data_IF_406899857488
#
_entry.id   IF_406899857488
#
_cell.length_a   1.000
_cell.length_b   1.000
_cell.length_c   1.000
_cell.angle_alpha   90.00
_cell.angle_beta   90.00
_cell.angle_gamma   90.00
#
_symmetry.space_group_name_H-M   'P 1'
#
loop_
_entity.id
_entity.type
_entity.pdbx_description
1 polymer ?
#
# COMPACT_ATOMS: atom_id res chain seq x y z
N UNK A 1 15.65 2.60 -17.81
CA UNK A 1 15.29 3.50 -16.72
C UNK A 1 13.54 2.53 -16.46
N UNK A 2 12.87 2.88 -17.61
CA UNK A 2 11.17 1.93 -17.63
C UNK A 2 11.23 0.66 -16.89
N UNK A 3 12.55 -0.07 -16.99
CA UNK A 3 11.95 -1.85 -16.50
C UNK A 3 12.50 -2.01 -14.91
N UNK A 4 13.45 -0.47 -14.49
CA UNK A 4 13.94 -0.21 -13.43
C UNK A 4 13.01 0.10 -12.30
N UNK A 5 12.04 1.28 -13.06
CA UNK A 5 11.15 1.90 -12.21
C UNK A 5 9.97 0.58 -11.90
N UNK A 6 9.53 -0.01 -12.80
CA UNK A 6 9.06 -1.58 -12.72
C UNK A 6 9.21 -2.33 -12.04
N UNK A 7 10.25 -3.02 -11.39
CA UNK A 7 10.92 -3.66 -10.84
C UNK A 7 11.04 -3.40 -9.74
N UNK A 8 11.23 -2.37 -9.09
CA UNK A 8 11.34 -1.48 -7.91
C UNK A 8 9.77 -1.01 -7.28
N UNK A 9 8.90 -1.01 -8.09
CA UNK A 9 7.22 -0.94 -8.15
C UNK A 9 6.55 -1.97 -7.61
N UNK A 10 6.81 -3.49 -8.34
CA UNK A 10 7.02 -4.94 -8.06
C UNK A 10 7.41 -5.30 -6.84
N UNK A 11 8.54 -4.71 -6.68
CA UNK A 11 9.28 -5.30 -4.37
C UNK A 11 8.77 -4.57 -4.09
N UNK A 12 8.26 -3.32 -4.14
CA UNK A 12 7.85 -2.71 -3.30
C UNK A 12 6.15 -3.06 -2.72
N UNK A 13 5.45 -3.57 -4.00
CA UNK A 13 4.28 -4.28 -4.21
C UNK A 13 4.48 -5.68 -3.07
N UNK A 14 5.57 -6.22 -3.18
CA UNK A 14 5.66 -7.63 -2.74
C UNK A 14 6.02 -7.29 -1.24
N UNK A 15 6.83 -6.46 -0.76
CA UNK A 15 7.33 -6.11 0.36
C UNK A 15 5.63 -5.71 0.74
N UNK A 16 5.08 -4.97 0.92
CA UNK A 16 4.07 -4.55 1.47
C UNK A 16 2.78 -5.48 1.36
N UNK A 17 2.69 -6.27 0.01
CA UNK A 17 1.68 -7.65 0.42
C UNK A 17 2.22 -8.62 1.66
N UNK A 18 3.42 -8.93 1.66
CA UNK A 18 4.12 -9.65 3.09
C UNK A 18 4.05 -8.69 4.06
N UNK A 19 4.42 -7.28 4.14
CA UNK A 19 4.10 -6.97 5.42
C UNK A 19 2.34 -6.76 6.01
N UNK A 20 1.17 -7.17 4.99
CA UNK A 20 -0.06 -6.47 4.98
C UNK A 20 -0.26 -8.13 5.91
N UNK A 21 0.38 -9.58 4.74
CA UNK A 21 -0.04 -10.83 5.54
C UNK A 21 0.86 -10.64 6.95
N UNK A 22 1.85 -10.26 7.63
CA UNK A 22 2.16 -10.56 8.55
C UNK A 22 1.49 -9.70 9.85
N UNK A 23 0.84 -8.33 9.09
CA UNK A 23 0.06 -7.61 9.94
C UNK A 23 -1.37 -8.19 10.14
N UNK A 24 -1.72 -9.15 9.76
CA UNK A 24 -3.55 -9.77 9.58
C UNK A 24 -3.12 -10.94 10.66
N UNK A 25 -1.93 -11.50 10.41
CA UNK A 25 -1.46 -12.56 11.38
C UNK A 25 -1.30 -12.27 12.58
N UNK A 26 -0.53 -11.10 13.01
CA UNK A 26 -0.31 -10.77 14.55
C UNK A 26 -1.70 -10.30 14.88
N UNK A 27 -2.82 -9.59 14.19
CA UNK A 27 -3.67 -8.88 14.41
C UNK A 27 -4.73 -9.79 14.71
N UNK A 28 -4.32 -11.05 14.23
CA UNK A 28 -6.01 -12.68 14.80
C UNK A 28 -4.93 -13.30 15.40
N UNK A 29 -4.21 -13.54 15.30
CA UNK A 29 -2.86 -14.19 16.77
C UNK A 29 -3.58 -14.50 18.24
N UNK A 30 -4.26 -15.15 18.30
CA UNK A 30 -4.79 -15.11 20.11
C UNK A 30 -3.89 -14.58 20.97
N UNK A 31 -4.20 -14.19 21.97
CA UNK A 31 -3.31 -13.38 23.30
C UNK A 31 -2.92 -14.66 24.42
N UNK A 32 -1.83 -14.85 23.87
CA UNK A 32 -0.71 -15.55 24.54
C UNK A 32 0.15 -16.49 23.67
N UNK A 33 -0.37 -16.31 22.41
CA UNK A 33 0.41 -17.30 21.21
C UNK A 33 1.08 -16.45 20.96
N UNK A 34 2.47 -16.60 20.42
CA UNK A 34 3.82 -15.79 19.67
C UNK A 34 3.72 -16.01 17.81
N UNK A 35 3.72 -15.02 16.98
CA UNK A 35 3.28 -14.75 15.97
C UNK A 35 4.49 -15.86 14.71
N UNK A 36 4.11 -16.97 14.49
CA UNK A 36 4.86 -18.09 14.33
C UNK A 36 4.50 -17.60 12.51
N UNK A 37 5.90 -17.70 11.81
CA UNK A 37 6.42 -17.74 10.52
C UNK A 37 6.94 -18.85 9.90
N UNK A 38 6.52 -19.65 9.25
CA UNK A 38 7.00 -20.91 9.06
C UNK A 38 7.56 -21.63 10.10
N UNK A 39 7.00 -21.81 11.43
CA UNK A 39 7.95 -22.58 12.06
C UNK A 39 9.09 -21.97 12.89
N UNK A 40 9.06 -20.97 12.73
CA UNK A 40 9.85 -19.63 13.98
C UNK A 40 8.64 -18.35 14.36
N UNK A 41 8.91 -18.40 15.29
CA UNK A 41 8.52 -17.51 16.02
C UNK A 41 9.21 -16.42 16.83
N UNK A 42 8.68 -14.93 16.69
CA UNK A 42 9.29 -14.16 16.91
C UNK A 42 8.99 -13.45 18.67
N UNK A 43 10.15 -12.36 19.08
CA UNK A 43 9.91 -12.23 20.50
C UNK A 43 10.86 -11.45 20.59
N UNK A 44 10.62 -10.52 21.81
CA UNK A 44 11.12 -9.58 22.52
C UNK A 44 11.60 -9.84 23.82
N UNK A 45 12.75 -9.88 24.26
CA UNK A 45 13.17 -10.31 25.54
C UNK A 45 13.07 -8.78 26.59
N UNK A 46 12.08 -9.44 27.77
CA UNK A 46 11.42 -8.06 28.86
C UNK A 46 12.97 -8.03 29.96
N UNK A 47 12.78 -9.23 30.58
CA UNK A 47 13.86 -9.42 31.54
C UNK A 47 15.36 -9.38 30.59
N UNK A 48 15.72 -9.33 31.73
CA UNK A 48 17.74 -9.41 31.85
C UNK A 48 18.07 -10.77 32.65
N UNK A 49 17.01 -11.91 32.85
CA UNK A 49 17.67 -12.98 33.22
C UNK A 49 17.95 -13.92 32.89
N UNK A 50 18.32 -13.57 31.27
CA UNK A 50 19.49 -14.34 30.70
C UNK A 50 20.82 -13.37 30.21
N UNK A 51 21.22 -12.56 30.53
CA UNK A 51 22.30 -11.60 30.56
C UNK A 51 23.66 -12.58 31.19
N UNK A 52 24.83 -12.67 30.72
CA UNK A 52 25.06 -11.62 29.06
C UNK A 52 24.49 -12.49 28.10
N UNK A 53 24.05 -13.43 27.96
CA UNK A 53 24.01 -14.60 26.51
C UNK A 53 22.32 -13.85 25.87
N UNK A 54 21.75 -13.20 26.21
CA UNK A 54 20.48 -12.41 25.66
C UNK A 54 20.55 -11.15 26.62
N UNK A 55 21.26 -10.08 25.79
CA UNK A 55 20.52 -8.66 27.02
C UNK A 55 19.39 -8.54 26.71
N UNK A 56 19.00 -7.82 27.68
CA UNK A 56 17.16 -6.79 27.82
C UNK A 56 17.02 -6.42 26.54
N UNK A 57 15.92 -6.66 26.31
CA UNK A 57 14.97 -5.88 24.93
C UNK A 57 15.98 -6.57 23.25
N UNK A 58 16.38 -7.64 23.24
CA UNK A 58 16.99 -8.00 22.27
C UNK A 58 15.46 -8.78 22.08
N UNK A 59 15.97 -9.10 20.16
CA UNK A 59 14.97 -9.50 19.02
C UNK A 59 15.52 -10.88 19.43
N UNK A 60 14.72 -11.86 19.73
CA UNK A 60 14.97 -13.58 19.51
C UNK A 60 14.45 -14.06 18.33
N UNK A 61 14.42 -15.43 17.65
CA UNK A 61 14.38 -16.02 17.03
C UNK A 61 14.16 -17.75 17.80
N UNK A 62 13.03 -18.02 17.90
CA UNK A 62 12.40 -19.60 18.25
C UNK A 62 12.30 -20.18 17.18
N UNK A 63 12.82 -21.81 16.62
CA UNK A 63 12.29 -22.64 16.19
C UNK A 63 11.34 -23.39 16.93
N UNK A 64 10.03 -23.00 16.29
CA UNK A 64 8.75 -24.04 17.22
C UNK A 64 8.53 -25.30 16.58
N UNK A 65 9.51 -25.78 15.80
CA UNK A 65 9.41 -26.96 14.95
C UNK A 65 9.57 -28.10 16.61
N UNK A 66 8.44 -28.54 17.59
CA UNK A 66 9.16 -29.27 18.68
C UNK A 66 9.23 -30.67 18.23
N UNK A 67 9.83 -30.97 16.88
CA UNK A 67 9.80 -32.41 16.70
C UNK A 67 11.65 -32.69 17.23
N UNK A 68 12.02 -31.98 17.59
CA UNK A 68 13.38 -32.21 18.50
C UNK A 68 13.52 -32.49 20.09
N UNK A 69 13.96 -33.73 20.38
CA UNK A 69 14.52 -33.66 21.43
C UNK A 69 15.51 -32.49 22.27
N UNK A 70 15.28 -31.43 23.15
CA UNK A 70 16.23 -30.42 23.77
C UNK A 70 17.17 -31.16 24.71
N UNK A 71 18.24 -30.90 24.56
CA UNK A 71 19.56 -31.04 25.56
C UNK A 71 20.01 -29.85 26.68
N UNK A 72 20.59 -30.31 27.11
CA UNK A 72 21.03 -29.35 28.56
C UNK A 72 22.24 -28.19 27.57
N UNK A 73 21.60 -27.05 28.49
CA UNK A 73 22.71 -25.90 27.35
C UNK A 73 21.62 -25.60 26.80
N UNK A 74 20.83 -26.10 25.77
CA UNK A 74 20.03 -25.63 24.78
C UNK A 74 19.02 -23.91 25.46
N UNK A 75 19.00 -22.85 25.08
CA UNK A 75 18.05 -22.13 25.54
C UNK A 75 16.51 -22.12 25.09
N UNK A 76 15.50 -22.32 25.79
CA UNK A 76 14.18 -22.83 25.24
C UNK A 76 13.21 -21.80 25.67
N UNK A 77 12.25 -21.28 25.01
CA UNK A 77 10.55 -20.51 25.56
C UNK A 77 10.07 -21.37 25.55
N UNK A 78 9.68 -21.30 26.86
CA UNK A 78 8.47 -21.85 27.24
C UNK A 78 6.95 -21.48 27.99
N UNK A 79 5.76 -21.82 28.40
CA UNK A 79 5.08 -21.54 29.39
C UNK A 79 5.39 -21.55 30.34
N UNK A 80 5.23 -20.66 31.74
CA UNK A 80 5.33 -20.65 32.97
C UNK A 80 4.29 -21.19 33.32
N UNK A 81 4.46 -22.36 34.32
CA UNK A 81 3.74 -22.91 35.41
C UNK A 81 3.76 -22.26 36.61
N UNK A 82 4.69 -21.24 36.85
CA UNK A 82 4.95 -20.62 38.24
C UNK A 82 3.53 -20.07 38.08
N UNK A 83 2.87 -19.75 39.43
CA UNK A 83 1.85 -19.18 39.75
C UNK A 83 1.82 -17.78 40.26
N UNK A 84 2.76 -17.31 39.37
CA UNK A 84 3.51 -16.02 39.49
C UNK A 84 3.12 -15.40 37.97
N UNK A 85 3.36 -16.10 37.51
CA UNK A 85 3.76 -15.81 35.78
C UNK A 85 3.43 -17.18 35.16
N UNK A 86 1.63 -17.45 35.69
CA UNK A 86 0.79 -18.71 34.86
C UNK A 86 0.56 -17.83 33.30
N UNK A 87 0.74 -19.19 32.04
CA UNK A 87 0.21 -18.81 30.96
C UNK A 87 1.27 -17.18 30.60
N UNK A 88 2.29 -16.88 31.13
CA UNK A 88 3.42 -16.13 30.39
C UNK A 88 4.62 -16.87 29.71
N UNK A 89 5.30 -16.25 29.14
CA UNK A 89 6.10 -16.88 27.94
C UNK A 89 7.82 -16.77 28.85
N UNK A 90 7.95 -17.55 29.49
CA UNK A 90 9.76 -17.17 29.74
C UNK A 90 10.61 -18.00 28.87
N UNK A 91 12.00 -17.54 28.79
CA UNK A 91 12.98 -17.92 27.93
C UNK A 91 14.52 -18.48 28.85
N UNK A 92 14.59 -19.25 28.75
CA UNK A 92 15.91 -19.67 30.16
C UNK A 92 16.28 -21.01 29.54
N UNK A 93 17.65 -21.27 30.34
CA UNK A 93 18.83 -22.47 29.81
C UNK A 93 18.41 -23.93 30.33
N UNK A 94 18.35 -24.47 29.63
CA UNK A 94 18.05 -26.02 30.37
C UNK A 94 19.36 -26.74 30.89
N UNK A 95 19.34 -26.57 32.61
CA UNK A 95 20.66 -27.12 33.24
C UNK A 95 20.68 -28.81 33.46
N UNK A 96 19.34 -29.06 33.52
CA UNK A 96 19.33 -30.89 33.42
C UNK A 96 18.04 -31.19 32.75
N UNK A 97 18.05 -32.31 32.70
CA UNK A 97 16.80 -32.89 31.76
C UNK A 97 16.47 -33.97 32.47
N UNK A 98 15.58 -34.39 32.78
CA UNK A 98 14.96 -35.76 33.69
C UNK A 98 13.62 -36.76 32.62
N UNK A 99 13.45 -37.82 33.02
CA UNK A 99 12.30 -38.33 32.40
C UNK A 99 11.06 -38.30 33.43
N UNK A 100 9.84 -38.57 33.07
CA UNK A 100 8.92 -38.03 33.55
C UNK A 100 8.44 -39.86 33.69
N UNK A 101 7.03 -40.16 34.84
CA UNK A 101 6.72 -41.21 34.85
C UNK A 101 6.46 -42.08 33.66
N UNK A 102 6.08 -41.30 32.37
CA UNK A 102 5.62 -41.76 31.02
C UNK A 102 6.60 -41.64 30.06
N UNK A 103 8.14 -41.28 30.59
CA UNK A 103 9.56 -41.48 29.63
C UNK A 103 9.41 -40.63 28.90
N UNK A 104 8.25 -39.18 28.61
CA UNK A 104 8.61 -37.86 28.18
C UNK A 104 10.06 -37.21 29.23
N UNK A 105 10.24 -36.20 28.41
CA UNK A 105 11.74 -35.21 29.10
C UNK A 105 11.04 -34.39 29.50
N UNK A 106 11.51 -33.99 30.64
CA UNK A 106 10.99 -32.65 31.47
C UNK A 106 12.28 -32.14 31.89
N UNK A 107 12.63 -30.53 31.46
CA UNK A 107 13.57 -29.88 31.44
C UNK A 107 13.35 -29.18 32.75
N UNK A 108 14.86 -28.95 33.45
CA UNK A 108 14.83 -27.83 34.44
C UNK A 108 15.80 -26.89 34.25
N UNK A 109 15.20 -25.66 33.96
CA UNK A 109 15.65 -24.55 33.73
C UNK A 109 16.26 -23.40 34.40
N UNK A 110 17.19 -22.68 34.03
CA UNK A 110 17.92 -21.53 34.82
C UNK A 110 18.01 -20.19 33.92
N UNK A 111 17.71 -19.15 34.20
CA UNK A 111 17.93 -17.97 33.53
C UNK A 111 19.73 -17.80 34.12
N UNK A 112 20.21 -17.29 32.87
CA UNK A 112 22.06 -17.19 33.38
C UNK A 112 22.62 -16.09 34.29
N UNK A 113 21.37 -15.25 34.81
CA UNK A 113 21.77 -14.35 35.28
C UNK A 113 21.17 -14.62 36.62
N UNK A 114 20.63 -15.73 36.98
CA UNK A 114 19.87 -16.04 38.10
C UNK A 114 21.01 -16.94 39.16
N UNK A 115 20.45 -16.58 40.41
CA UNK A 115 21.47 -17.20 41.39
C UNK A 115 20.88 -19.01 41.56
N UNK A 116 19.72 -18.86 41.44
CA UNK A 116 19.03 -20.05 41.42
C UNK A 116 18.21 -20.75 39.81
N UNK A 117 18.34 -22.05 40.23
CA UNK A 117 17.24 -22.56 39.12
C UNK A 117 15.86 -22.60 39.43
N UNK A 118 15.03 -22.40 37.96
CA UNK A 118 13.15 -22.32 38.20
C UNK A 118 12.85 -23.15 39.26
N UNK A 119 11.99 -22.69 40.00
CA UNK A 119 11.22 -23.50 41.02
C UNK A 119 10.49 -24.77 40.02
N UNK A 120 9.11 -24.32 39.01
CA UNK A 120 8.71 -25.44 38.63
C UNK A 120 9.36 -25.86 37.67
N UNK A 121 10.03 -27.59 37.32
CA UNK A 121 10.33 -27.69 36.14
C UNK A 121 9.65 -28.18 35.10
N UNK A 122 9.71 -27.98 33.82
CA UNK A 122 8.67 -27.53 32.29
C UNK A 122 9.03 -28.91 31.65
N UNK A 123 7.51 -29.28 31.33
CA UNK A 123 7.43 -30.94 30.53
C UNK A 123 7.33 -30.24 29.14
N UNK A 124 8.03 -31.03 28.67
CA UNK A 124 8.35 -31.16 26.91
C UNK A 124 7.00 -30.80 26.56
N UNK A 125 5.60 -30.92 26.90
CA UNK A 125 4.51 -29.79 26.19
C UNK A 125 4.23 -28.17 26.24
N UNK A 126 4.58 -27.75 27.32
CA UNK A 126 4.51 -26.22 27.73
C UNK A 126 5.96 -25.94 27.40
N UNK A 127 6.66 -26.64 26.34
CA UNK A 127 7.83 -25.84 25.68
C UNK A 127 7.40 -25.28 24.05
N UNK A 128 7.63 -24.24 23.85
CA UNK A 128 7.22 -23.37 22.75
C UNK A 128 8.05 -23.36 21.83
N UNK A 129 9.20 -23.57 21.78
CA UNK A 129 10.87 -23.62 20.79
C UNK A 129 11.60 -23.23 21.36
N UNK A 130 12.99 -23.56 20.62
CA UNK A 130 14.17 -23.15 21.05
C UNK A 130 15.13 -21.90 20.42
N UNK A 131 15.54 -20.97 21.43
CA UNK A 131 15.67 -19.93 20.53
C UNK A 131 17.41 -20.00 19.96
N UNK A 132 17.40 -19.94 18.09
CA UNK A 132 18.32 -20.18 17.09
C UNK A 132 18.76 -18.80 16.75
N UNK A 133 18.49 -17.50 17.03
CA UNK A 133 18.99 -16.37 16.67
C UNK A 133 18.66 -14.90 17.74
N UNK A 134 19.16 -14.59 18.04
CA UNK A 134 19.79 -13.41 19.28
C UNK A 134 19.85 -12.40 18.36
N UNK A 135 19.34 -10.79 18.59
CA UNK A 135 20.11 -9.65 17.95
C UNK A 135 19.37 -8.51 18.88
N UNK A 136 20.47 -7.73 20.18
CA UNK A 136 20.02 -6.99 20.90
C UNK A 136 19.98 -5.74 19.93
N UNK A 137 20.73 -5.50 18.83
CA UNK A 137 20.43 -4.23 17.68
C UNK A 137 19.03 -4.21 17.04
N UNK A 138 18.52 -5.38 16.55
CA UNK A 138 17.30 -5.48 16.10
C UNK A 138 16.37 -5.38 17.40
N UNK A 139 16.54 -5.80 18.12
CA UNK A 139 15.81 -5.23 19.54
C UNK A 139 15.76 -4.08 19.71
N UNK A 140 16.75 -3.10 19.40
CA UNK A 140 16.55 -1.65 19.54
C UNK A 140 15.68 -1.19 18.64
N UNK A 141 15.82 -1.58 17.69
CA UNK A 141 15.26 -0.87 16.03
C UNK A 141 13.65 -1.06 16.83
N UNK A 142 13.02 -2.68 16.73
CA UNK A 142 12.07 -3.37 17.05
C UNK A 142 11.30 -2.22 18.06
N UNK A 143 12.04 -1.98 19.63
CA UNK A 143 11.63 -0.99 20.60
C UNK A 143 11.25 0.79 20.17
N UNK A 144 12.49 0.79 19.40
CA UNK A 144 12.14 2.40 18.82
C UNK A 144 10.59 2.23 18.16
N UNK A 145 10.46 1.32 16.76
CA UNK A 145 9.28 1.13 16.10
C UNK A 145 7.82 1.05 16.39
N UNK A 146 8.02 0.60 18.08
CA UNK A 146 6.87 0.11 18.58
C UNK A 146 6.55 1.31 19.57
N UNK A 147 7.49 2.42 20.07
CA UNK A 147 7.32 3.23 20.65
C UNK A 147 6.54 4.38 20.36
N UNK A 148 5.19 4.25 20.87
CA UNK A 148 3.89 5.25 20.42
C UNK A 148 4.33 6.69 20.30
N UNK A 149 5.21 7.16 21.22
CA UNK A 149 5.91 8.70 21.19
C UNK A 149 6.85 9.04 20.10
N UNK A 150 7.45 7.95 19.68
CA UNK A 150 8.07 7.51 18.79
C UNK A 150 7.83 7.52 17.42
N UNK A 151 7.04 6.38 17.10
CA UNK A 151 6.24 5.61 15.89
C UNK A 151 5.18 6.74 15.49
N UNK A 152 4.45 7.97 16.42
CA UNK A 152 3.62 8.65 15.64
C UNK A 152 4.28 9.80 14.49
N UNK A 153 4.80 10.56 15.52
CA UNK A 153 5.72 11.73 14.88
C UNK A 153 6.65 11.33 13.62
N UNK A 154 7.20 10.63 13.90
CA UNK A 154 8.34 9.72 12.88
C UNK A 154 7.84 8.87 11.76
N UNK A 155 6.69 8.62 12.34
CA UNK A 155 6.15 7.33 10.99
C UNK A 155 4.60 8.19 10.54
N UNK A 156 4.02 7.66 11.32
CA UNK A 156 2.34 8.38 11.10
C UNK A 156 2.17 9.64 10.41
N UNK A 157 3.10 10.64 11.23
CA UNK A 157 2.34 12.48 10.90
C UNK A 157 3.15 12.27 8.99
N UNK A 158 4.38 12.00 9.25
CA UNK A 158 4.78 11.66 7.50
C UNK A 158 4.15 11.31 6.27
N UNK A 159 3.64 10.31 6.37
CA UNK A 159 2.68 9.34 5.99
C UNK A 159 1.22 9.96 5.36
N UNK A 160 0.31 10.74 6.55
CA UNK A 160 -0.57 11.39 6.64
C UNK A 160 -0.19 12.71 5.81
N UNK A 161 0.59 13.39 5.92
CA UNK A 161 1.59 14.48 4.83
C UNK A 161 1.39 14.18 3.40
N UNK A 162 2.20 12.84 3.29
CA UNK A 162 2.31 12.99 2.04
C UNK A 162 1.27 12.27 1.21
N UNK A 163 0.29 11.41 2.20
CA UNK A 163 -1.39 11.02 1.32
C UNK A 163 -1.75 12.41 1.13
N UNK A 164 -1.73 13.49 1.82
CA UNK A 164 -2.34 14.56 1.85
C UNK A 164 -1.73 15.29 0.67
N UNK A 165 -0.91 15.12 0.51
CA UNK A 165 -0.31 16.04 -0.46
C UNK A 165 -0.16 15.23 -1.95
N UNK A 166 -0.27 13.86 -2.23
CA UNK A 166 -0.86 12.99 -3.39
C UNK A 166 -2.21 13.09 -3.43
N UNK A 167 -3.08 13.86 -2.71
CA UNK A 167 -4.47 13.53 -2.74
C UNK A 167 -4.85 15.40 -3.21
N UNK A 168 -4.13 15.74 -2.29
CA UNK A 168 -4.10 18.04 -3.00
C UNK A 168 -3.80 17.37 -5.00
N UNK A 169 -2.42 16.89 -4.68
CA UNK A 169 -2.00 16.90 -6.27
C UNK A 169 -2.61 16.14 -7.52
N UNK A 170 -3.50 15.07 -7.24
CA UNK A 170 -4.79 14.49 -7.68
C UNK A 170 -5.97 15.39 -8.19
N UNK A 171 -5.96 15.65 -7.01
CA UNK A 171 -7.35 16.92 -7.54
C UNK A 171 -6.76 18.08 -8.27
N UNK A 172 -5.83 18.66 -7.98
CA UNK A 172 -5.32 19.75 -9.26
C UNK A 172 -5.00 19.14 -10.25
N UNK A 173 -4.61 17.92 -10.60
CA UNK A 173 -4.70 17.42 -11.72
C UNK A 173 -5.78 16.85 -12.61
N UNK A 174 -6.72 16.11 -11.82
CA UNK A 174 -7.85 16.12 -12.42
C UNK A 174 -8.62 17.48 -12.89
N UNK A 175 -8.49 18.47 -12.19
CA UNK A 175 -9.31 20.13 -12.67
C UNK A 175 -8.30 20.61 -13.56
N UNK A 176 -6.80 20.37 -13.81
CA UNK A 176 -6.29 21.01 -14.73
C UNK A 176 -6.74 20.38 -16.21
N UNK A 177 -7.31 18.75 -16.17
CA UNK A 177 -7.12 18.01 -17.28
C UNK A 177 -8.60 18.74 -18.18
N UNK A 178 -10.09 18.95 -16.54
CA UNK A 178 -11.12 19.07 -16.87
C UNK A 178 -11.21 20.92 -17.56
N UNK A 179 -10.44 21.51 -16.95
CA UNK A 179 -10.14 22.85 -17.72
C UNK A 179 -9.66 22.88 -18.75
N UNK A 180 -8.72 21.82 -19.19
CA UNK A 180 -8.11 21.68 -20.52
C UNK A 180 -9.31 21.19 -21.62
N UNK A 181 -9.72 20.40 -21.19
CA UNK A 181 -11.05 20.13 -22.07
C UNK A 181 -12.53 21.05 -22.52
N UNK A 182 -12.74 21.45 -21.11
CA UNK A 182 -13.96 22.72 -21.34
C UNK A 182 -13.01 24.16 -22.47
N UNK A 183 -11.43 24.41 -22.27
CA UNK A 183 -11.44 25.36 -23.41
C UNK A 183 -11.19 24.79 -24.70
N UNK A 184 -10.80 23.13 -24.79
CA UNK A 184 -10.54 22.76 -26.10
C UNK A 184 -12.20 22.55 -27.10
N UNK A 185 -13.07 22.21 -26.18
CA UNK A 185 -14.36 22.47 -26.46
C UNK A 185 -14.83 23.89 -26.37
N UNK A 186 -14.45 24.90 -25.78
CA UNK A 186 -15.14 25.92 -26.39
C UNK A 186 -14.21 26.41 -28.04
N UNK A 187 -13.39 26.56 -27.78
CA UNK A 187 -12.18 26.80 -29.32
C UNK A 187 -13.17 26.06 -30.41
N UNK A 188 -13.53 24.59 -30.07
CA UNK A 188 -14.18 24.19 -31.26
C UNK A 188 -15.73 24.80 -31.63
N UNK A 189 -16.58 24.97 -30.39
CA UNK A 189 -17.93 25.83 -31.21
C UNK A 189 -17.63 27.07 -31.77
N UNK A 190 -16.88 27.71 -30.57
CA UNK A 190 -16.33 29.18 -31.34
C UNK A 190 -15.72 29.29 -33.00
N UNK A 191 -14.98 28.29 -33.59
CA UNK A 191 -14.81 27.68 -34.70
C UNK A 191 -15.79 27.71 -35.62
N UNK A 192 -16.49 26.76 -35.11
CA UNK A 192 -17.72 25.87 -35.91
C UNK A 192 -19.07 27.21 -35.39
N UNK A 193 -19.00 28.13 -34.63
CA UNK A 193 -19.83 29.72 -35.50
C UNK A 193 -19.36 30.58 -36.37
N UNK A 194 -17.84 30.37 -36.49
CA UNK A 194 -17.20 31.58 -36.98
C UNK A 194 -17.26 30.90 -38.55
N UNK A 195 -16.95 29.64 -38.87
CA UNK A 195 -17.52 28.42 -39.81
C UNK A 195 -18.97 29.24 -40.82
N UNK A 196 -20.00 28.59 -39.85
CA UNK A 196 -21.17 28.65 -40.04
C UNK A 196 -21.92 30.35 -40.34
N UNK A 197 -21.11 31.35 -39.65
CA UNK A 197 -21.45 32.96 -40.19
C UNK A 197 -21.02 33.01 -41.51
N UNK A 198 -19.84 32.50 -41.72
CA UNK A 198 -18.88 32.91 -42.68
C UNK A 198 -19.92 32.39 -43.98
N UNK A 199 -20.25 31.03 -44.17
CA UNK A 199 -21.53 30.28 -44.92
C UNK A 199 -22.96 30.94 -45.07
N UNK A 200 -23.28 31.40 -43.75
CA UNK A 200 -24.59 32.15 -43.94
C UNK A 200 -24.26 33.63 -44.74
N UNK A 201 -23.15 34.20 -44.66
CA UNK A 201 -23.07 35.66 -45.54
C UNK A 201 -22.28 34.90 -46.66
N UNK A 202 -21.65 34.22 -46.69
CA UNK A 202 -21.39 33.76 -48.06
C UNK A 202 -22.33 33.86 -49.13
N UNK A 203 -23.95 33.01 -48.65
CA UNK A 203 -25.03 32.71 -48.91
C UNK A 203 -25.66 33.40 -49.41
N UNK A 204 -25.91 34.77 -48.70
CA UNK A 204 -26.45 35.78 -48.62
C UNK A 204 -25.87 37.18 -49.41
N UNK A 205 -24.65 36.97 -49.73
CA UNK A 205 -24.13 37.75 -50.52
C UNK A 205 -24.34 37.35 -51.98
N UNK A 206 -24.16 35.96 -52.31
CA UNK A 206 -24.35 35.41 -53.24
C UNK A 206 -26.34 35.38 -53.53
N UNK A 207 -27.26 35.25 -52.74
CA UNK A 207 -28.11 35.91 -52.65
C UNK A 207 -28.70 37.19 -53.35
N UNK A 208 -27.84 37.82 -52.99
CA UNK A 208 -27.96 39.13 -53.37
C UNK A 208 -27.36 39.56 -54.69
N UNK A 209 -25.97 38.80 -55.42
CA UNK A 209 -25.72 38.62 -56.79
C UNK A 209 -26.93 38.53 -57.54
N UNK A 210 -27.55 37.34 -56.93
CA UNK A 210 -28.29 36.99 -58.08
C UNK A 210 -29.90 37.98 -58.24
N UNK A 211 -30.13 38.74 -57.20
CA UNK A 211 -31.20 39.54 -57.15
C UNK A 211 -31.04 40.72 -58.37
N UNK A 212 -29.44 41.18 -58.17
CA UNK A 212 -29.06 42.33 -58.94
C UNK A 212 -28.65 41.69 -60.35
N UNK A 213 -28.59 40.46 -60.62
CA UNK A 213 -28.59 39.55 -61.73
C UNK A 213 -29.53 39.68 -62.50
N UNK A 214 -30.55 39.47 -61.67
CA UNK A 214 -32.27 38.54 -62.43
C UNK A 214 -32.61 40.53 -62.94
N UNK A 215 -32.57 41.44 -62.62
CA UNK A 215 -32.71 43.07 -62.69
C UNK A 215 -32.13 43.50 -63.65
N UNK A 216 -30.51 42.97 -64.29
CA UNK A 216 -30.19 43.37 -65.27
C UNK A 216 -30.53 42.15 -66.89
N UNK A 217 -31.43 41.09 -66.51
CA UNK A 217 -31.24 40.24 -67.90
C UNK A 217 -32.75 40.30 -68.56
N UNK A 218 -33.96 40.92 -67.35
CA UNK A 218 -35.00 41.68 -67.80
C UNK A 218 -35.53 42.75 -68.73
N UNK A 219 -34.60 43.23 -69.39
CA UNK A 219 -34.86 44.57 -70.07
C UNK A 219 -34.00 44.49 -71.62
N UNK A 220 -33.44 42.99 -71.92
CA UNK A 220 -33.39 42.80 -73.23
C UNK A 220 -34.02 41.56 -74.16
N UNK A 221 -35.17 41.73 -74.53
CA UNK A 221 -35.85 41.57 -75.65
C UNK A 221 -36.81 42.38 -76.37
N UNK A 222 -37.00 42.55 -77.53
CA UNK A 222 -37.68 42.89 -78.22
C UNK A 222 -37.82 44.88 -78.30
N UNK A 223 -37.01 45.12 -80.07
CA UNK A 223 -37.55 45.85 -80.89
C UNK A 223 -36.09 46.24 -82.04
N UNK A 224 -36.10 46.24 -82.52
CA UNK A 224 -36.39 46.96 -84.49
C UNK A 224 -37.14 46.48 -85.42
N UNK A 225 -38.09 46.58 -86.33
CA UNK A 225 -38.25 46.36 -87.45
C UNK A 225 -39.43 47.19 -88.41
N UNK A 226 -39.85 48.45 -88.06
CA UNK A 226 -40.72 48.89 -89.21
C UNK A 226 -40.21 48.85 -90.81
N UNK A 227 -40.71 49.04 -91.88
CA UNK A 227 -42.02 49.52 -91.91
C UNK A 227 -42.99 49.08 -93.55
N UNK A 228 -44.60 49.09 -93.40
CA UNK A 228 -44.87 49.71 -95.04
C UNK A 228 -46.03 49.43 -95.16
N UNK A 229 -46.94 49.85 -95.48
CA UNK A 229 -48.09 50.42 -96.36
C UNK A 229 -49.31 49.58 -96.65
N UNK A 230 -50.34 50.47 -96.93
CA UNK A 230 -51.68 50.43 -97.87
C UNK A 230 -52.78 49.95 -97.16
N UNK A 231 -53.39 51.12 -96.63
CA UNK A 231 -54.43 52.00 -97.33
C UNK A 231 -55.91 51.17 -97.48
N UNK A 232 -57.14 51.97 -96.71
CA UNK A 232 -57.89 52.32 -97.36
C UNK A 232 -59.60 51.17 -96.91
N UNK A 233 -60.23 52.06 -95.64
CA UNK A 233 -61.90 52.20 -96.27
C UNK A 233 -62.70 51.19 -96.26
N UNK A 234 -63.82 50.84 -95.28
CA UNK A 234 -65.05 51.47 -94.99
C UNK A 234 -65.39 51.60 -94.27
#
# INVERSE_FOLDING_TARGET
MKHVLRVINVLATVVILVAFVVLLRTVFTPAGEIPTIMGYGFMRTLTGSMEPAIPVHSFIVVDTDNSQVYEVGDIITFHSSDDALEGSLNTHRIVSVEAASDGSPVYHTKGDANPVEDAAPVPAADVVGRVVFVSAGLGVVVSLLTNPLLFFPFIVVPLIVLLALEIRHMVKTTQEVARAEDEAALRAAVEQIREKRRREQESQDGAKEQVDGEDAQGSAEADPGAPDDSNRSA
#
